data_IF_543894798303
#
_entry.id   IF_543894798303
#
_cell.length_a   1.000
_cell.length_b   1.000
_cell.length_c   1.000
_cell.angle_alpha   90.00
_cell.angle_beta   90.00
_cell.angle_gamma   90.00
#
_symmetry.space_group_name_H-M   'P 1'
#
loop_
_entity.id
_entity.type
_entity.pdbx_description
1 polymer ?
#
# COMPACT_ATOMS: atom_id res chain seq x y z
N UNK A 1 -20.87 -16.36 23.21
CA UNK A 1 -20.03 -16.59 22.98
C UNK A 1 -18.58 -15.76 21.75
N UNK A 2 -18.44 -14.53 21.82
CA UNK A 2 -18.21 -14.37 20.53
C UNK A 2 -17.17 -14.65 19.67
N UNK A 3 -17.24 -15.49 18.97
CA UNK A 3 -16.44 -15.54 18.01
C UNK A 3 -14.61 -14.84 17.05
N UNK A 4 -14.57 -13.63 18.27
CA UNK A 4 -12.72 -13.81 17.94
C UNK A 4 -12.20 -14.72 17.70
N UNK A 5 -12.18 -15.67 16.79
CA UNK A 5 -10.80 -16.48 16.26
C UNK A 5 -9.94 -16.34 15.67
N UNK A 6 -9.23 -15.56 16.39
CA UNK A 6 -8.43 -14.22 15.22
C UNK A 6 -7.00 -15.01 15.39
N UNK A 7 -6.10 -15.19 15.25
CA UNK A 7 -4.63 -15.45 15.58
C UNK A 7 -3.63 -15.50 13.98
N UNK A 8 -2.45 -15.92 14.95
CA UNK A 8 -1.44 -14.98 13.86
C UNK A 8 -1.34 -15.67 12.34
N UNK A 9 -1.16 -15.03 11.57
CA UNK A 9 -1.53 -15.45 10.07
C UNK A 9 -0.40 -16.11 9.68
N UNK A 10 -0.61 -17.04 8.74
CA UNK A 10 0.05 -18.36 8.35
C UNK A 10 1.43 -17.22 7.24
N UNK A 11 2.25 -17.59 7.40
CA UNK A 11 3.35 -17.50 6.38
C UNK A 11 4.18 -17.91 5.60
N UNK A 12 3.96 -17.70 4.28
CA UNK A 12 4.23 -18.43 3.15
C UNK A 12 5.69 -17.65 2.17
N UNK A 13 5.66 -16.33 2.41
CA UNK A 13 6.91 -15.43 2.70
C UNK A 13 6.88 -14.52 4.04
N UNK A 14 8.11 -14.60 4.22
CA UNK A 14 8.95 -14.15 5.36
C UNK A 14 8.44 -12.03 4.81
N UNK A 15 7.84 -11.66 6.27
CA UNK A 15 7.49 -10.30 6.43
C UNK A 15 8.88 -9.31 5.69
N UNK A 16 10.18 -9.78 6.20
CA UNK A 16 11.21 -9.14 5.40
C UNK A 16 11.89 -8.90 4.21
N UNK A 17 11.33 -9.67 3.21
CA UNK A 17 11.18 -9.89 2.19
C UNK A 17 9.96 -8.44 1.15
N UNK A 18 8.76 -8.72 1.64
CA UNK A 18 7.42 -7.61 1.64
C UNK A 18 8.04 -6.06 1.85
N UNK A 19 8.62 -5.92 3.59
CA UNK A 19 9.34 -4.88 3.72
C UNK A 19 10.35 -4.49 2.28
N UNK A 20 11.62 -5.22 2.58
CA UNK A 20 12.08 -5.30 1.42
C UNK A 20 12.23 -4.53 0.06
N UNK A 21 11.18 -5.06 -0.79
CA UNK A 21 10.31 -4.92 -1.51
C UNK A 21 9.78 -3.98 -1.33
N UNK A 22 9.20 -3.13 -1.17
CA UNK A 22 8.21 -1.73 -0.39
C UNK A 22 9.15 -0.95 -0.55
N UNK A 23 10.42 -1.08 0.46
CA UNK A 23 10.92 0.20 1.19
C UNK A 23 12.14 0.16 0.05
N UNK A 24 12.33 -0.47 -0.60
CA UNK A 24 14.08 -0.83 -1.63
C UNK A 24 13.46 -0.14 -3.20
N UNK A 25 12.60 -0.81 -3.42
CA UNK A 25 11.46 -0.86 -4.63
C UNK A 25 10.64 0.62 -4.36
N UNK A 26 10.48 1.22 -3.26
CA UNK A 26 9.56 2.06 -3.68
C UNK A 26 10.79 3.80 -3.13
N UNK A 27 11.58 3.63 -2.38
CA UNK A 27 12.89 4.76 -2.63
C UNK A 27 13.64 4.68 -4.19
N UNK A 28 13.97 3.51 -4.41
CA UNK A 28 14.97 3.31 -5.71
C UNK A 28 14.02 4.09 -6.67
N UNK A 29 12.78 4.04 -6.97
CA UNK A 29 11.85 3.86 -8.25
C UNK A 29 11.32 5.58 -7.42
N UNK A 30 11.33 6.29 -6.62
CA UNK A 30 11.02 7.35 -6.28
C UNK A 30 11.98 8.42 -6.89
N UNK A 31 13.65 8.20 -6.12
CA UNK A 31 14.70 8.62 -6.49
C UNK A 31 15.11 8.80 -7.92
N UNK A 32 14.42 7.28 -8.68
CA UNK A 32 14.77 7.56 -10.67
C UNK A 32 14.25 8.54 -11.20
N UNK A 33 13.05 9.17 -10.31
CA UNK A 33 12.28 10.10 -11.30
C UNK A 33 12.82 10.98 -11.79
N UNK A 34 13.86 11.74 -11.47
CA UNK A 34 14.80 13.03 -12.14
C UNK A 34 15.70 12.21 -13.37
N UNK A 35 16.11 10.67 -13.36
CA UNK A 35 17.06 10.55 -14.43
C UNK A 35 16.43 10.39 -16.01
N UNK A 36 15.25 10.62 -16.08
CA UNK A 36 15.00 10.78 -17.83
C UNK A 36 13.52 10.59 -17.21
N UNK A 37 12.40 11.49 -17.87
CA UNK A 37 11.42 11.90 -18.16
C UNK A 37 10.36 11.19 -18.40
N UNK A 38 11.00 9.62 -19.10
CA UNK A 38 9.73 8.46 -19.37
C UNK A 38 10.15 7.53 -18.00
N UNK A 39 11.04 6.75 -18.44
CA UNK A 39 11.78 6.12 -17.59
C UNK A 39 12.25 6.30 -15.79
N UNK A 40 11.93 7.33 -15.53
CA UNK A 40 12.00 7.76 -13.90
C UNK A 40 10.48 7.97 -13.34
N UNK A 41 9.93 8.68 -14.42
CA UNK A 41 8.03 8.61 -13.59
C UNK A 41 7.68 6.94 -13.53
N UNK A 42 7.91 6.36 -14.83
CA UNK A 42 7.51 4.93 -14.92
C UNK A 42 8.10 4.15 -13.53
N UNK A 43 9.19 4.26 -13.24
CA UNK A 43 9.90 3.68 -12.38
C UNK A 43 9.58 4.10 -10.29
N UNK A 44 8.87 5.23 -10.51
CA UNK A 44 8.72 5.90 -9.29
C UNK A 44 7.16 5.16 -8.93
N UNK A 45 6.24 4.95 -10.29
CA UNK A 45 5.01 4.27 -10.32
C UNK A 45 5.06 2.22 -9.85
N UNK A 46 5.88 1.98 -10.43
CA UNK A 46 6.40 0.60 -9.87
C UNK A 46 6.95 0.90 -8.54
N UNK A 47 7.88 1.17 -8.34
CA UNK A 47 8.09 1.66 -6.79
C UNK A 47 7.12 1.98 -5.81
N UNK A 48 5.47 2.52 -6.15
CA UNK A 48 4.49 2.88 -5.13
C UNK A 48 3.98 1.72 -5.59
N UNK A 49 3.85 0.22 -6.36
CA UNK A 49 3.30 -0.92 -6.82
C UNK A 49 3.88 -1.74 -6.18
N UNK A 50 5.41 -1.63 -5.86
CA UNK A 50 6.22 -2.55 -4.48
C UNK A 50 5.28 -1.95 -3.00
N UNK A 51 5.47 -1.00 -3.17
CA UNK A 51 5.58 -0.53 -1.14
C UNK A 51 3.82 -0.53 -1.46
N UNK A 52 2.83 -0.81 -2.21
CA UNK A 52 1.21 -1.24 -1.68
C UNK A 52 1.57 -2.79 -1.49
N UNK A 53 2.20 -3.55 -2.28
CA UNK A 53 2.37 -5.11 -2.29
C UNK A 53 2.92 -5.08 -0.37
N UNK A 54 3.80 -4.56 -0.20
CA UNK A 54 4.27 -4.01 1.40
C UNK A 54 2.90 -4.00 2.06
N UNK A 55 2.44 -2.79 1.85
CA UNK A 55 1.27 -2.59 2.91
C UNK A 55 0.17 -3.50 3.11
N UNK A 56 -0.43 -4.34 1.92
CA UNK A 56 -1.10 -5.01 1.72
C UNK A 56 -0.71 -6.75 2.96
N UNK A 57 0.89 -6.82 2.94
CA UNK A 57 1.14 -7.59 3.67
C UNK A 57 0.98 -7.05 4.94
N UNK A 58 1.25 -5.90 5.67
CA UNK A 58 0.91 -5.28 6.99
C UNK A 58 -0.30 -5.63 7.29
N UNK A 59 -1.20 -5.03 6.31
CA UNK A 59 -2.84 -4.63 6.53
C UNK A 59 -3.08 -6.64 6.85
N UNK A 60 -2.71 -7.88 6.03
CA UNK A 60 -3.14 -9.24 6.20
C UNK A 60 -2.63 -9.94 7.96
N UNK A 61 -1.59 -9.07 7.96
CA UNK A 61 -0.54 -9.77 9.59
C UNK A 61 -1.67 -8.87 10.60
N UNK A 62 -1.96 -7.80 10.77
CA UNK A 62 -2.60 -7.23 11.74
C UNK A 62 -4.13 -7.41 11.81
N UNK A 63 -4.61 -7.97 10.66
CA UNK A 63 -5.93 -8.15 10.51
C UNK A 63 -7.07 -9.49 10.61
N UNK A 64 -5.47 -10.42 10.41
CA UNK A 64 -5.84 -11.96 10.95
C UNK A 64 -6.21 -11.93 12.54
N UNK A 65 -6.15 -11.07 13.07
CA UNK A 65 -6.52 -10.94 14.54
C UNK A 65 -7.74 -11.01 15.04
N UNK A 66 -8.58 -10.37 13.83
CA UNK A 66 -9.84 -10.59 13.68
C UNK A 66 -10.48 -9.31 14.19
N UNK A 67 -10.05 -8.56 13.36
CA UNK A 67 -9.89 -7.23 13.66
C UNK A 67 -11.41 -6.52 12.84
N UNK A 68 -12.38 -7.39 12.21
CA UNK A 68 -13.38 -7.16 11.95
C UNK A 68 -13.39 -5.31 10.90
N UNK A 69 -14.53 -4.85 11.56
CA UNK A 69 -14.86 -3.43 10.75
C UNK A 69 -13.41 -2.76 11.10
N UNK A 70 -12.51 -2.86 11.78
CA UNK A 70 -10.76 -2.18 12.09
C UNK A 70 -10.32 -2.31 11.01
N UNK A 71 -10.17 -3.54 10.13
CA UNK A 71 -9.28 -3.32 8.82
C UNK A 71 -9.37 -2.15 8.70
N UNK A 72 -10.87 -1.37 7.63
CA UNK A 72 -10.57 -0.08 7.11
C UNK A 72 -9.91 0.87 7.79
N UNK A 73 -10.50 0.68 9.21
CA UNK A 73 -10.17 2.05 9.91
C UNK A 73 -8.33 2.26 10.31
N UNK A 74 -7.45 0.93 9.91
CA UNK A 74 -6.42 1.21 10.02
C UNK A 74 -5.65 1.22 8.91
N UNK A 75 -5.83 0.92 7.57
CA UNK A 75 -5.88 1.63 6.53
C UNK A 75 -6.13 2.97 6.24
N UNK A 76 -7.40 3.37 6.15
CA UNK A 76 -7.59 4.40 6.38
C UNK A 76 -6.87 6.00 7.05
N UNK A 77 -6.53 5.44 8.48
CA UNK A 77 -6.33 6.31 9.35
C UNK A 77 -3.97 6.02 8.96
N UNK A 78 -3.97 5.18 8.66
CA UNK A 78 -2.32 4.83 8.25
C UNK A 78 -1.75 5.48 7.05
N UNK A 79 -2.93 5.77 5.66
CA UNK A 79 -3.25 6.37 4.72
C UNK A 79 -2.90 8.15 4.77
N UNK A 80 -3.43 8.34 5.90
CA UNK A 80 -3.94 9.14 6.20
C UNK A 80 -2.58 10.31 6.71
N UNK A 81 -1.78 9.32 7.98
CA UNK A 81 -0.05 9.86 7.91
C UNK A 81 0.38 9.49 7.18
N UNK A 82 0.36 8.14 6.19
CA UNK A 82 1.55 8.52 5.42
C UNK A 82 1.24 9.95 4.24
N UNK A 83 0.20 10.50 4.35
CA UNK A 83 0.15 11.74 2.94
C UNK A 83 0.44 12.61 3.96
N UNK A 84 0.40 12.69 5.57
CA UNK A 84 0.50 14.17 6.15
C UNK A 84 2.55 13.92 6.44
N UNK A 85 3.14 13.09 6.38
CA UNK A 85 4.20 12.36 6.25
C UNK A 85 4.91 12.58 5.05
N UNK A 86 4.16 12.22 4.22
CA UNK A 86 4.80 13.03 2.75
C UNK A 86 4.94 14.84 2.83
N UNK A 87 3.93 15.37 3.48
CA UNK A 87 3.52 16.43 2.93
C UNK A 87 4.79 17.19 3.99
N UNK A 88 4.73 16.94 5.34
CA UNK A 88 5.62 17.41 6.00
C UNK A 88 7.55 17.19 5.54
N UNK A 89 7.65 15.68 5.24
CA UNK A 89 9.07 15.82 4.93
C UNK A 89 9.60 16.40 3.19
N UNK A 90 8.29 16.41 2.74
CA UNK A 90 8.87 16.97 1.27
C UNK A 90 8.66 18.63 1.61
N UNK A 91 8.03 19.37 2.29
CA UNK A 91 7.99 20.68 2.80
C UNK A 91 9.58 21.14 3.52
N UNK A 92 9.95 20.33 4.76
CA UNK A 92 11.08 20.27 5.33
C UNK A 92 12.47 20.08 4.60
N UNK A 93 12.38 19.69 3.46
CA UNK A 93 13.28 19.45 2.70
C UNK A 93 13.71 21.18 1.56
N UNK A 94 12.63 21.97 1.93
CA UNK A 94 12.43 23.28 1.17
C UNK A 94 12.83 24.43 2.22
N UNK A 95 12.35 23.95 3.67
CA UNK A 95 12.89 24.65 5.01
C UNK A 95 14.33 24.47 5.38
N UNK A 96 15.18 23.50 4.89
CA UNK A 96 16.58 23.30 5.05
C UNK A 96 17.70 23.83 4.18
N UNK A 97 16.98 23.93 3.12
CA UNK A 97 17.52 24.60 1.72
C UNK A 97 17.34 23.93 0.56
N UNK A 98 17.55 24.50 -0.49
CA UNK A 98 17.58 23.30 -1.79
C UNK A 98 18.35 22.24 -2.17
N UNK A 99 19.21 22.48 -1.57
CA UNK A 99 20.54 21.70 -1.71
C UNK A 99 19.94 19.99 -1.17
N UNK A 100 19.16 20.25 0.04
CA UNK A 100 18.70 19.08 0.98
C UNK A 100 17.15 18.14 0.30
N UNK A 101 16.45 18.74 -0.85
CA UNK A 101 15.81 18.57 -2.27
C UNK A 101 15.92 16.62 -1.94
N UNK A 102 17.25 16.37 -2.33
CA UNK A 102 16.82 14.87 -2.13
C UNK A 102 17.27 13.75 -1.04
N UNK A 103 16.74 14.75 0.25
CA UNK A 103 16.32 14.02 1.18
C UNK A 103 14.91 13.63 1.27
N UNK A 104 14.17 14.82 0.51
CA UNK A 104 12.51 14.97 1.04
C UNK A 104 12.38 13.22 0.84
N UNK A 105 12.13 12.41 0.20
CA UNK A 105 11.47 11.05 -0.10
C UNK A 105 11.81 10.53 1.48
N UNK A 106 13.32 10.73 1.68
CA UNK A 106 13.61 9.62 2.97
C UNK A 106 13.14 10.13 4.15
N UNK A 107 12.99 11.55 4.26
CA UNK A 107 12.43 12.12 5.23
C UNK A 107 10.85 11.90 5.37
N UNK A 108 9.76 12.09 4.14
CA UNK A 108 9.12 11.53 4.63
C UNK A 108 8.31 10.45 4.59
N UNK A 109 9.55 8.94 4.04
CA UNK A 109 8.91 8.29 4.58
C UNK A 109 9.05 8.16 6.11
N UNK A 110 10.48 8.37 6.52
CA UNK A 110 10.59 8.32 8.23
C UNK A 110 9.59 9.22 9.17
N UNK A 111 9.25 10.37 8.72
CA UNK A 111 7.93 11.01 9.56
C UNK A 111 7.19 10.53 9.38
N UNK A 112 6.41 9.68 8.46
CA UNK A 112 5.44 8.88 8.37
C UNK A 112 5.56 7.99 9.18
N UNK A 113 6.86 6.96 9.09
CA UNK A 113 6.59 6.07 10.26
C UNK A 113 7.00 6.35 11.52
N UNK A 114 7.12 7.01 12.16
CA UNK A 114 7.26 7.76 13.47
C UNK A 114 6.03 7.87 13.99
N UNK A 115 5.18 8.90 13.25
CA UNK A 115 3.56 9.46 13.26
C UNK A 115 2.84 8.22 13.55
N UNK A 116 3.10 6.74 12.50
CA UNK A 116 2.17 5.77 12.45
C UNK A 116 2.48 4.90 13.82
N UNK A 117 4.00 5.32 14.73
CA UNK A 117 4.37 4.58 15.77
C UNK A 117 3.70 5.23 17.21
N UNK A 118 3.62 6.30 16.50
CA UNK A 118 2.97 7.38 17.91
C UNK A 118 1.32 7.09 18.10
N UNK A 119 0.84 6.94 17.16
CA UNK A 119 -0.73 6.55 17.03
C UNK A 119 -0.87 5.13 16.96
N UNK A 120 -0.05 4.42 17.13
CA UNK A 120 -0.38 2.80 17.46
C UNK A 120 0.08 2.81 18.85
N UNK A 121 0.99 3.45 19.41
CA UNK A 121 1.21 3.38 21.04
C UNK A 121 0.54 3.57 21.90
N UNK A 122 -0.55 4.85 21.04
CA UNK A 122 -1.93 5.34 21.38
C UNK A 122 -2.94 4.53 21.57
N UNK A 123 -3.10 3.85 20.73
CA UNK A 123 -4.24 2.64 20.25
C UNK A 123 -3.60 1.57 21.13
N UNK A 124 -2.79 1.01 21.43
CA UNK A 124 -2.27 -0.11 22.54
C UNK A 124 -2.28 0.24 24.03
N UNK A 125 -1.79 1.47 24.26
CA UNK A 125 -1.84 1.93 25.62
C UNK A 125 -2.57 2.54 26.20
N UNK A 126 -3.46 3.94 25.31
CA UNK A 126 -4.53 4.47 25.86
C UNK A 126 -6.20 3.89 25.65
N UNK A 127 -5.95 3.13 24.44
CA UNK A 127 -7.19 2.50 23.75
C UNK A 127 -7.39 1.05 24.55
N UNK A 128 -6.49 0.75 24.81
CA UNK A 128 -6.60 -0.84 25.77
C UNK A 128 -5.93 -1.60 24.20
N UNK A 129 -6.27 -1.44 22.79
CA UNK A 129 -6.28 -2.61 22.04
C UNK A 129 -5.04 -3.65 22.49
N UNK A 130 -5.50 -4.95 22.73
CA UNK A 130 -5.13 -6.14 23.37
C UNK A 130 -4.03 -6.63 21.65
N UNK A 131 -3.51 -6.21 20.70
CA UNK A 131 -3.08 -6.84 19.06
C UNK A 131 -1.47 -6.79 19.66
N UNK A 132 -0.81 -8.25 19.78
CA UNK A 132 0.76 -7.88 19.73
C UNK A 132 1.59 -6.99 18.39
N UNK A 133 1.10 -7.00 17.42
CA UNK A 133 2.17 -6.63 16.29
C UNK A 133 1.82 -5.08 15.94
N UNK A 134 0.57 -4.76 16.65
CA UNK A 134 0.26 -3.78 16.49
C UNK A 134 0.66 -2.56 15.83
N UNK A 135 1.49 -2.34 16.97
CA UNK A 135 2.60 -0.97 16.57
C UNK A 135 3.31 -1.05 15.37
N UNK A 136 4.20 -2.39 15.20
CA UNK A 136 4.70 -3.17 14.01
C UNK A 136 4.18 -2.87 12.70
N UNK A 137 2.79 -3.44 12.83
CA UNK A 137 2.18 -2.99 11.42
C UNK A 137 1.42 -1.82 11.27
N UNK A 138 1.38 -0.58 11.66
CA UNK A 138 0.93 0.47 11.98
C UNK A 138 2.14 1.06 11.17
N UNK A 139 3.31 1.12 11.17
CA UNK A 139 4.64 2.13 11.56
C UNK A 139 4.78 1.33 9.83
N UNK A 140 4.60 0.09 9.41
CA UNK A 140 5.31 -0.27 8.47
C UNK A 140 3.75 -0.21 7.55
N UNK A 141 2.44 0.13 7.74
CA UNK A 141 1.60 0.59 6.87
C UNK A 141 1.81 2.16 7.13
N UNK A 142 2.03 2.95 7.68
CA UNK A 142 1.95 4.44 7.55
C UNK A 142 3.59 4.80 6.83
N UNK A 143 4.22 3.72 6.51
CA UNK A 143 5.60 3.65 5.61
C UNK A 143 5.22 3.32 4.27
N UNK A 144 4.46 2.14 3.97
CA UNK A 144 4.03 1.89 2.74
C UNK A 144 3.20 2.77 1.87
N UNK A 145 2.09 3.90 2.71
CA UNK A 145 1.41 4.24 2.93
C UNK A 145 2.29 5.96 1.87
N UNK A 146 3.21 6.40 2.58
CA UNK A 146 4.21 6.74 2.31
C UNK A 146 5.11 6.83 0.99
N UNK A 147 5.47 5.71 1.24
CA UNK A 147 6.19 5.66 0.26
C UNK A 147 4.99 5.25 -1.46
N UNK A 148 3.58 4.94 -1.49
CA UNK A 148 2.90 4.83 -2.52
C UNK A 148 2.19 6.32 -2.71
N UNK A 149 1.57 6.68 -1.86
CA UNK A 149 1.12 8.18 -2.46
C UNK A 149 2.40 9.02 -2.88
N UNK A 150 3.63 8.96 -2.43
CA UNK A 150 4.73 9.63 -2.82
C UNK A 150 4.95 9.64 -4.62
N UNK A 151 5.55 7.91 -4.51
CA UNK A 151 5.68 7.09 -6.00
C UNK A 151 4.61 7.68 -6.99
N UNK A 152 3.55 7.55 -6.55
CA UNK A 152 2.40 7.92 -7.22
C UNK A 152 2.26 9.37 -7.77
N UNK A 153 2.36 10.13 -6.78
CA UNK A 153 2.66 11.73 -7.14
C UNK A 153 3.83 12.28 -8.05
N UNK A 154 5.03 11.60 -7.62
CA UNK A 154 5.76 11.76 -8.65
C UNK A 154 5.89 10.64 -9.65
N UNK A 155 5.14 10.33 -9.92
CA UNK A 155 5.32 9.66 -11.56
C UNK A 155 3.99 10.46 -11.89
N UNK A 156 3.10 11.19 -11.33
CA UNK A 156 2.10 12.07 -12.72
C UNK A 156 2.65 13.37 -12.47
N UNK A 157 3.61 13.94 -11.27
CA UNK A 157 3.96 15.72 -11.57
C UNK A 157 5.59 15.35 -12.20
N UNK A 158 6.48 14.25 -12.82
CA UNK A 158 7.02 14.09 -13.10
C UNK A 158 8.33 14.21 -12.66
N UNK A 159 8.54 14.65 -11.11
CA UNK A 159 9.28 14.74 -9.78
C UNK A 159 8.84 14.55 -8.83
N UNK A 160 9.91 14.18 -8.41
CA UNK A 160 9.33 14.12 -6.11
C UNK A 160 9.64 15.72 -5.67
N UNK A 161 10.28 16.55 -6.58
CA UNK A 161 10.20 18.07 -5.54
C UNK A 161 8.70 18.68 -5.56
N UNK A 162 8.76 18.89 -4.11
CA UNK A 162 7.41 19.73 -3.26
C UNK A 162 6.45 20.66 -4.49
N UNK A 163 7.33 21.42 -4.97
CA UNK A 163 6.61 22.42 -6.09
C UNK A 163 5.77 22.04 -6.74
N UNK A 164 6.31 20.99 -7.23
CA UNK A 164 6.10 20.06 -8.50
C UNK A 164 4.95 19.18 -8.53
N UNK A 165 4.94 18.34 -7.16
CA UNK A 165 3.73 17.96 -6.47
C UNK A 165 2.22 18.60 -5.61
N UNK A 166 2.83 20.10 -5.28
CA UNK A 166 2.12 20.94 -4.98
C UNK A 166 1.10 21.52 -6.24
N UNK A 167 1.32 21.69 -7.21
CA UNK A 167 0.90 22.17 -8.30
C UNK A 167 -0.09 20.99 -9.05
N UNK A 168 0.63 19.56 -8.81
CA UNK A 168 0.38 18.86 -10.31
C UNK A 168 -0.67 17.63 -9.32
N UNK A 169 -0.37 17.33 -8.11
CA UNK A 169 -1.45 16.67 -7.35
C UNK A 169 -2.31 17.42 -6.20
N UNK A 170 -1.85 18.50 -5.84
CA UNK A 170 -2.35 19.00 -4.41
C UNK A 170 -3.13 19.56 -4.78
N UNK A 171 -3.07 20.66 -6.00
CA UNK A 171 -4.19 22.13 -6.27
C UNK A 171 -5.28 21.28 -6.70
N UNK A 172 -4.99 20.30 -7.91
CA UNK A 172 -5.70 19.41 -8.83
C UNK A 172 -6.50 18.45 -7.86
N UNK A 173 -6.60 18.42 -6.50
CA UNK A 173 -7.24 17.35 -5.57
C UNK A 173 -7.10 15.96 -5.93
N UNK A 174 -5.95 15.53 -6.91
CA UNK A 174 -5.93 14.14 -7.17
C UNK A 174 -4.89 13.50 -5.67
N UNK A 175 -4.53 14.44 -4.82
CA UNK A 175 -4.09 13.86 -3.49
C UNK A 175 -5.59 13.02 -2.62
N UNK A 176 -6.88 13.57 -2.92
CA UNK A 176 -7.71 13.02 -2.11
C UNK A 176 -8.20 11.03 -3.20
N UNK A 177 -8.07 11.76 -4.42
CA UNK A 177 -8.19 10.68 -5.51
C UNK A 177 -7.07 9.20 -5.43
N UNK A 178 -5.68 9.97 -4.29
CA UNK A 178 -4.39 8.86 -3.82
C UNK A 178 -5.00 8.55 -2.48
N UNK A 179 -5.75 9.22 -2.18
CA UNK A 179 -6.54 8.73 -0.73
C UNK A 179 -7.00 7.44 -0.92
N UNK A 180 -7.97 7.53 -1.78
CA UNK A 180 -9.17 6.55 -1.55
C UNK A 180 -8.57 5.58 -2.22
N UNK A 181 -8.00 5.71 -3.70
CA UNK A 181 -7.25 4.75 -4.61
C UNK A 181 -6.19 3.77 -4.00
N UNK A 182 -5.27 4.70 -2.92
CA UNK A 182 -4.07 3.86 -2.33
C UNK A 182 -4.50 2.93 -1.25
N UNK A 183 -5.41 3.50 -0.60
CA UNK A 183 -6.44 2.64 0.68
C UNK A 183 -6.83 1.53 0.39
N UNK A 184 -7.45 1.15 -0.95
CA UNK A 184 -8.40 0.27 -1.17
C UNK A 184 -7.43 -0.24 -1.99
N UNK A 185 -6.41 -0.09 -2.63
CA UNK A 185 -4.96 -1.16 -3.08
C UNK A 185 -4.84 -2.27 -2.25
N UNK A 186 -4.34 -1.03 -0.52
CA UNK A 186 -3.50 -1.59 0.39
C UNK A 186 -4.61 -2.79 0.82
N UNK A 187 -5.68 -2.45 1.43
CA UNK A 187 -6.77 -3.13 1.97
C UNK A 187 -7.55 -4.10 1.48
N UNK A 188 -7.86 -3.95 -0.07
CA UNK A 188 -8.95 -4.58 -0.45
C UNK A 188 -8.48 -6.32 -0.74
N UNK A 189 -7.11 -6.42 -1.16
CA UNK A 189 -6.69 -7.73 -1.11
C UNK A 189 -6.89 -8.51 0.09
N UNK A 190 -6.99 -8.07 1.21
CA UNK A 190 -6.88 -8.77 2.59
C UNK A 190 -8.42 -9.54 2.90
N UNK A 191 -9.37 -7.81 2.77
CA UNK A 191 -10.97 -8.20 2.86
C UNK A 191 -11.70 -9.21 1.72
N UNK A 192 -11.27 -8.96 0.53
CA UNK A 192 -11.79 -9.64 -0.38
C UNK A 192 -11.15 -11.72 -0.47
N UNK A 193 -9.84 -11.92 0.40
CA UNK A 193 -9.34 -12.95 0.69
C UNK A 193 -10.04 -13.56 2.02
N UNK A 194 -10.49 -12.96 2.64
CA UNK A 194 -11.23 -13.04 4.18
C UNK A 194 -12.19 -14.24 4.03
N UNK A 195 -11.26 -15.30 4.74
CA UNK A 195 -12.33 -16.63 5.27
C UNK A 195 -11.22 -17.60 5.78
N UNK A 196 -11.86 -18.74 5.72
CA UNK A 196 -11.32 -20.00 6.29
C UNK A 196 -10.26 -20.52 5.32
N UNK A 197 -10.37 -20.07 4.43
CA UNK A 197 -9.08 -20.49 3.26
C UNK A 197 -8.09 -19.40 2.98
N UNK A 198 -7.92 -18.37 3.98
CA UNK A 198 -6.88 -17.12 3.35
C UNK A 198 -5.88 -17.48 3.29
N UNK A 199 -5.07 -17.23 2.04
CA UNK A 199 -3.59 -17.59 1.71
C UNK A 199 -2.80 -16.69 1.33
N UNK A 200 -1.54 -16.39 1.73
CA UNK A 200 -0.86 -15.19 1.74
C UNK A 200 -0.77 -15.43 0.37
N UNK A 201 -0.18 -16.36 -0.34
CA UNK A 201 -0.11 -15.95 -1.44
C UNK A 201 -1.07 -15.54 -2.90
N UNK A 202 -2.62 -16.00 -2.47
CA UNK A 202 -3.64 -14.91 -3.19
C UNK A 202 -3.67 -13.77 -2.84
N UNK A 203 -3.56 -13.50 -1.69
CA UNK A 203 -3.61 -12.37 -1.19
C UNK A 203 -2.63 -11.10 -1.68
N UNK A 204 -1.78 -11.74 -1.63
CA UNK A 204 -0.34 -10.76 -2.32
C UNK A 204 -0.43 -10.89 -3.72
N UNK A 205 -1.16 -11.70 -4.53
CA UNK A 205 -1.78 -11.85 -6.18
C UNK A 205 -2.41 -10.82 -6.25
N UNK A 206 -3.81 -10.51 -5.23
CA UNK A 206 -4.63 -9.64 -5.55
C UNK A 206 -4.15 -8.42 -5.18
N UNK A 207 -3.34 -7.62 -3.68
CA UNK A 207 -2.51 -6.91 -4.11
C UNK A 207 -1.82 -6.54 -4.97
N UNK A 208 -0.88 -7.33 -6.15
CA UNK A 208 -0.27 -6.78 -7.20
C UNK A 208 -1.17 -6.46 -8.14
N UNK A 209 -2.65 -7.07 -8.40
CA UNK A 209 -3.77 -6.95 -9.13
C UNK A 209 -4.34 -4.96 -8.88
N UNK A 210 -4.52 -5.19 -7.80
CA UNK A 210 -4.91 -3.53 -7.07
C UNK A 210 -3.98 -2.64 -7.20
N UNK A 211 -2.84 -3.00 -7.33
CA UNK A 211 -1.54 -1.83 -7.29
C UNK A 211 -1.05 -1.56 -9.31
N UNK A 212 -1.46 -2.44 -9.66
CA UNK A 212 -1.37 -2.39 -11.06
C UNK A 212 -2.60 -1.53 -11.70
N UNK A 213 -3.95 -2.09 -11.35
CA UNK A 213 -4.63 -1.35 -11.77
C UNK A 213 -4.53 0.18 -11.28
N UNK A 214 -4.18 0.52 -10.09
CA UNK A 214 -4.07 1.96 -9.28
C UNK A 214 -2.98 2.72 -10.36
N UNK A 215 -1.86 1.80 -10.65
CA UNK A 215 -1.05 2.33 -11.70
C UNK A 215 -1.52 2.88 -13.10
N UNK A 216 -2.33 2.01 -13.23
CA UNK A 216 -2.89 2.11 -14.81
C UNK A 216 -3.83 3.55 -14.81
N UNK A 217 -4.49 3.82 -13.43
CA UNK A 217 -5.44 4.98 -13.57
C UNK A 217 -4.10 5.78 -12.99
N UNK A 218 -2.95 6.06 -12.53
CA UNK A 218 -2.10 7.05 -11.96
C UNK A 218 -1.42 7.36 -13.85
N UNK A 219 -1.33 6.81 -14.24
CA UNK A 219 -0.81 6.88 -15.99
C UNK A 219 -1.82 7.79 -16.92
N UNK A 220 -3.35 7.48 -16.63
CA UNK A 220 -4.07 8.72 -16.73
C UNK A 220 -4.24 9.96 -16.38
N UNK A 221 -3.88 9.80 -14.99
CA UNK A 221 -4.01 11.21 -14.23
C UNK A 221 -2.38 12.24 -14.28
N UNK A 222 -1.98 11.67 -14.82
CA UNK A 222 -0.60 12.26 -15.96
C UNK A 222 -1.03 12.91 -16.55
N UNK A 223 -1.24 12.82 -17.66
CA UNK A 223 -2.34 13.45 -18.66
C UNK A 223 -1.76 14.88 -18.67
N UNK A 224 -0.95 15.68 -19.54
CA UNK A 224 -0.93 17.02 -19.39
C UNK A 224 0.02 17.13 -18.40
N UNK A 225 0.44 16.69 -17.42
CA UNK A 225 1.57 16.89 -16.48
C UNK A 225 2.97 15.66 -16.70
N UNK A 226 2.92 14.86 -16.92
CA UNK A 226 3.82 14.22 -16.95
C UNK A 226 4.24 13.38 -18.50
N UNK A 227 5.55 13.24 -19.08
CA UNK A 227 5.69 12.78 -20.28
C UNK A 227 5.32 11.31 -20.40
N UNK A 228 5.41 10.82 -19.21
CA UNK A 228 5.72 9.34 -18.77
C UNK A 228 4.16 8.54 -18.90
N UNK A 229 2.83 9.36 -18.82
CA UNK A 229 1.66 9.06 -18.79
C UNK A 229 1.10 7.91 -19.42
N UNK A 230 1.49 7.85 -20.74
CA UNK A 230 1.04 6.28 -21.54
C UNK A 230 1.27 5.12 -20.84
N UNK A 231 2.87 5.53 -20.88
CA UNK A 231 3.54 4.10 -20.59
C UNK A 231 3.72 3.48 -19.39
N UNK A 232 3.05 4.41 -18.30
CA UNK A 232 2.88 4.14 -17.32
C UNK A 232 1.15 3.78 -17.11
N UNK A 233 0.44 3.59 -17.90
CA UNK A 233 -0.78 3.50 -17.77
C UNK A 233 -1.19 2.19 -19.09
N UNK A 234 0.11 1.92 -19.88
CA UNK A 234 0.28 0.51 -20.67
C UNK A 234 0.52 -0.48 -19.82
N UNK A 235 1.40 -0.07 -19.05
CA UNK A 235 2.52 -1.27 -18.21
C UNK A 235 1.64 -1.26 -16.97
N UNK A 236 0.80 -0.61 -16.47
CA UNK A 236 -0.15 -0.87 -15.38
C UNK A 236 -1.45 -1.68 -15.64
N UNK A 237 -1.97 -1.45 -17.10
CA UNK A 237 -3.18 -2.46 -17.40
C UNK A 237 -2.40 -3.77 -17.67
N UNK A 238 -1.08 -3.92 -18.03
CA UNK A 238 -0.56 -5.33 -18.60
C UNK A 238 -0.48 -5.60 -17.17
N UNK A 239 0.36 -5.18 -16.73
CA UNK A 239 0.91 -5.62 -15.07
C UNK A 239 -0.82 -6.48 -14.15
N UNK A 240 -1.69 -5.48 -14.60
CA UNK A 240 -3.24 -6.26 -14.22
C UNK A 240 -3.61 -7.10 -14.71
N UNK A 241 -3.55 -7.16 -16.29
CA UNK A 241 -4.23 -8.39 -16.70
C UNK A 241 -3.57 -9.49 -16.23
N UNK A 242 -1.70 -9.53 -16.24
CA UNK A 242 -1.35 -10.75 -15.45
C UNK A 242 -1.55 -11.45 -14.05
N UNK A 243 -1.42 -10.09 -13.04
CA UNK A 243 -1.66 -10.08 -12.02
C UNK A 243 -3.38 -10.89 -11.35
N UNK A 244 -4.03 -10.33 -12.30
CA UNK A 244 -5.34 -11.12 -12.27
C UNK A 244 -5.82 -12.28 -12.61
N UNK A 245 -4.88 -12.53 -14.28
CA UNK A 245 -4.97 -13.78 -14.25
C UNK A 245 -4.05 -15.02 -13.06
N UNK A 246 -3.42 -14.56 -12.96
CA UNK A 246 -2.60 -15.35 -12.01
C UNK A 246 -3.37 -15.46 -10.23
N UNK A 247 -4.05 -14.68 -9.81
CA UNK A 247 -5.33 -14.45 -8.61
C UNK A 247 -6.00 -15.19 -9.32
N UNK A 248 -7.08 -15.37 -10.29
CA UNK A 248 -8.29 -16.06 -10.87
C UNK A 248 -7.46 -17.51 -10.49
N UNK A 249 -6.66 -17.83 -11.27
CA UNK A 249 -5.63 -19.05 -11.12
C UNK A 249 -5.38 -19.79 -9.80
N UNK A 250 -5.46 -19.22 -8.65
CA UNK A 250 -4.68 -18.99 -7.52
C UNK A 250 -6.24 -19.63 -6.56
N UNK A 251 -7.43 -18.60 -6.90
CA UNK A 251 -8.47 -19.17 -6.31
C UNK A 251 -9.43 -20.11 -6.81
N UNK A 252 -8.95 -20.12 -8.33
CA UNK A 252 -9.91 -22.00 -8.89
C UNK A 252 -9.00 -22.85 -8.04
N UNK A 253 -7.30 -22.94 -7.97
CA UNK A 253 -6.95 -23.73 -7.38
C UNK A 253 -7.30 -24.11 -6.04
N UNK A 254 -7.47 -23.43 -5.47
CA UNK A 254 -8.18 -23.50 -3.89
C UNK A 254 -9.28 -24.03 -3.75
N UNK A 255 -10.43 -23.57 -4.40
CA UNK A 255 -11.90 -24.06 -4.65
C UNK A 255 -11.98 -25.59 -4.87
N UNK A 256 -10.88 -25.79 -6.13
CA UNK A 256 -11.02 -27.09 -6.23
C UNK A 256 -10.51 -28.43 -5.23
N UNK A 257 -9.86 -27.68 -4.33
CA UNK A 257 -8.83 -28.57 -3.29
C UNK A 257 -10.08 -28.67 -2.00
N UNK A 258 -10.78 -28.74 -2.26
CA UNK A 258 -12.04 -28.70 -1.31
C UNK A 258 -12.95 -29.13 -1.84
N UNK A 259 -13.27 -30.65 -1.35
CA UNK A 259 -13.73 -31.64 -1.54
C UNK A 259 -15.43 -31.57 -0.57
N UNK A 260 -16.52 -30.75 -1.31
CA UNK A 260 -17.66 -30.59 -0.63
C UNK A 260 -17.93 -32.05 -0.33
N UNK A 261 -17.68 -32.26 1.57
CA UNK A 261 -18.42 -33.39 2.24
C UNK A 261 -19.81 -33.25 3.01
N UNK A 262 -20.42 -32.71 2.14
CA UNK A 262 -22.09 -32.50 2.02
C UNK A 262 -22.63 -32.74 3.74
N UNK A 263 -21.38 -32.36 4.76
CA UNK A 263 -21.69 -31.92 6.21
C UNK A 263 -21.46 -30.56 6.89
N UNK A 264 -22.98 -30.14 6.71
CA UNK A 264 -22.95 -28.88 7.52
C UNK A 264 -22.16 -28.82 8.88
N UNK A 265 -20.82 -27.34 9.23
CA UNK A 265 -20.25 -27.42 10.38
C UNK A 265 -21.07 -27.59 11.42
N UNK A 266 -20.54 -28.52 12.16
CA UNK A 266 -20.94 -29.23 13.42
C UNK A 266 -21.08 -27.58 14.66
N UNK A 267 -20.18 -26.47 14.19
CA UNK A 267 -20.69 -25.39 14.91
C UNK A 267 -21.74 -24.57 14.74
N UNK A 268 -22.55 -24.98 13.66
CA UNK A 268 -23.76 -24.11 12.87
C UNK A 268 -24.97 -25.59 13.35
N UNK A 269 -24.85 -26.64 14.27
CA UNK A 269 -25.80 -27.29 14.63
C UNK A 269 -26.41 -27.07 16.18
N UNK A 270 -26.15 -26.18 16.67
CA UNK A 270 -26.37 -25.91 18.13
C UNK A 270 -27.19 -24.88 17.84
#
# INVERSE_FOLDING_TARGET
MSAAGGGEASVAIPPSRTIALGVVGGLIGIYATPFNPILGPLLASLGAVCAIVWGADAIRRVASYGLGTGVPSIGYMSLAIGIIGVLAGLAGGIMLGSAYTILGPLVAFAIAMILGGVVALIGKKIVGMKIPILVQCTIELSGAAALSVLGFSAAIAGSYAMPAILTTVISTGFIGLLFILNTMAIQHPFNACLGPNEDQRRTLKLAATTAFMSMAIIGLLGIGFSKAWWVISIIGAIGWFISMRAFLQASLDSAASVKWSGMWPKEEEQ
#
